data_IF_344183487001
#
_entry.id   IF_344183487001
#
_cell.length_a   1.000
_cell.length_b   1.000
_cell.length_c   1.000
_cell.angle_alpha   90.00
_cell.angle_beta   90.00
_cell.angle_gamma   90.00
#
_symmetry.space_group_name_H-M   'P 1'
#
loop_
_entity.id
_entity.type
_entity.pdbx_description
1 polymer ?
#
# COMPACT_ATOMS: atom_id res chain seq x y z
N UNK A 1 -61.09 40.90 81.43
CA UNK A 1 -59.79 40.48 81.41
C UNK A 1 -59.17 38.64 81.60
N UNK A 2 -59.89 38.22 82.33
CA UNK A 2 -59.41 36.54 82.50
C UNK A 2 -60.09 35.55 81.26
N UNK A 3 -60.90 36.11 80.92
CA UNK A 3 -61.90 35.36 79.85
C UNK A 3 -61.36 35.46 78.28
N UNK A 4 -60.44 36.52 77.99
CA UNK A 4 -59.40 37.16 76.93
C UNK A 4 -58.42 36.26 77.17
N UNK A 5 -57.59 36.38 78.29
CA UNK A 5 -56.67 35.52 78.44
C UNK A 5 -57.00 34.34 78.49
N UNK A 6 -57.62 33.66 78.52
CA UNK A 6 -58.43 32.07 78.32
C UNK A 6 -58.14 31.62 76.72
N UNK A 7 -58.87 32.56 75.92
CA UNK A 7 -59.52 32.38 74.61
C UNK A 7 -57.35 32.68 73.84
N UNK A 8 -57.14 33.67 74.04
CA UNK A 8 -55.47 33.64 73.81
C UNK A 8 -54.88 32.39 73.57
N UNK A 9 -54.62 32.08 74.62
CA UNK A 9 -54.21 30.46 75.46
C UNK A 9 -55.04 29.43 74.55
N UNK A 10 -55.83 29.42 74.18
CA UNK A 10 -56.45 28.63 73.64
C UNK A 10 -56.36 28.44 71.64
N UNK A 11 -56.34 30.00 71.52
CA UNK A 11 -55.61 30.16 70.02
C UNK A 11 -54.29 29.65 69.95
N UNK A 12 -53.25 30.12 70.99
CA UNK A 12 -52.14 30.35 70.67
C UNK A 12 -51.77 28.08 70.73
N UNK A 13 -52.37 27.63 71.78
CA UNK A 13 -52.00 26.76 71.67
C UNK A 13 -52.86 25.53 70.46
N UNK A 14 -53.67 26.16 69.84
CA UNK A 14 -54.40 25.53 68.11
C UNK A 14 -53.22 25.68 67.39
N UNK A 15 -52.91 27.02 67.15
CA UNK A 15 -51.70 27.44 66.35
C UNK A 15 -50.75 26.43 66.75
N UNK A 16 -50.39 25.88 67.79
CA UNK A 16 -49.27 25.48 67.86
C UNK A 16 -49.66 23.45 67.46
N UNK A 17 -50.71 23.32 67.25
CA UNK A 17 -51.00 21.97 67.13
C UNK A 17 -51.11 22.29 65.78
N UNK A 18 -51.83 23.00 65.26
CA UNK A 18 -51.61 23.36 63.35
C UNK A 18 -50.08 22.99 62.61
N UNK A 19 -49.45 24.32 63.58
CA UNK A 19 -48.13 23.96 63.12
C UNK A 19 -47.08 22.61 63.50
N UNK A 20 -47.11 22.09 64.51
CA UNK A 20 -46.89 20.60 64.57
C UNK A 20 -47.72 19.61 63.42
N UNK A 21 -48.58 19.93 63.04
CA UNK A 21 -49.71 18.92 62.07
C UNK A 21 -48.64 19.40 60.87
N UNK A 22 -48.69 20.46 60.51
CA UNK A 22 -47.75 21.28 59.18
C UNK A 22 -46.47 20.58 59.59
N UNK A 23 -45.82 20.65 60.24
CA UNK A 23 -44.36 20.19 60.79
C UNK A 23 -44.33 18.48 60.26
N UNK A 24 -44.85 17.66 60.59
CA UNK A 24 -45.20 16.55 60.76
C UNK A 24 -45.30 15.95 59.23
N UNK A 25 -46.11 16.24 58.69
CA UNK A 25 -46.57 16.56 56.67
C UNK A 25 -45.80 16.83 56.26
N UNK A 26 -44.69 17.69 56.46
CA UNK A 26 -43.52 18.57 55.96
C UNK A 26 -42.58 16.87 56.19
N UNK A 27 -42.31 16.64 57.34
CA UNK A 27 -41.32 15.39 57.91
C UNK A 27 -41.97 14.16 56.70
N UNK A 28 -42.70 13.87 56.76
CA UNK A 28 -43.47 12.56 55.95
C UNK A 28 -43.34 13.03 54.79
N UNK A 29 -43.39 14.26 53.53
CA UNK A 29 -43.37 14.40 52.69
C UNK A 29 -41.84 14.13 52.34
N UNK A 30 -40.92 15.28 52.80
CA UNK A 30 -39.53 14.59 52.70
C UNK A 30 -38.78 13.57 52.95
N UNK A 31 -39.48 12.28 53.76
CA UNK A 31 -38.98 11.30 53.85
C UNK A 31 -39.64 10.14 52.85
N UNK A 32 -40.60 10.36 51.93
CA UNK A 32 -41.25 9.76 50.91
C UNK A 32 -40.27 9.89 49.76
N UNK A 33 -40.04 11.62 49.35
CA UNK A 33 -39.36 12.37 48.33
C UNK A 33 -38.01 11.59 48.80
N UNK A 34 -37.08 11.66 49.56
CA UNK A 34 -36.06 10.64 49.92
C UNK A 34 -36.28 9.16 49.47
N UNK A 35 -37.19 8.82 49.80
CA UNK A 35 -37.21 7.06 49.33
C UNK A 35 -37.50 7.09 47.73
N UNK A 36 -38.37 7.57 47.19
CA UNK A 36 -38.78 8.17 46.11
C UNK A 36 -36.92 7.96 44.71
N UNK A 37 -36.32 9.22 45.54
CA UNK A 37 -35.47 9.46 44.74
C UNK A 37 -34.02 8.12 45.32
N UNK A 38 -34.10 7.49 46.30
CA UNK A 38 -33.29 6.31 46.39
C UNK A 38 -33.47 5.23 45.68
N UNK A 39 -34.94 5.11 45.21
CA UNK A 39 -35.77 3.98 44.54
C UNK A 39 -34.85 4.50 43.09
N UNK A 40 -35.42 5.59 42.44
CA UNK A 40 -35.00 6.04 40.96
C UNK A 40 -33.28 5.57 41.28
N UNK A 41 -32.38 6.26 42.04
CA UNK A 41 -30.96 6.04 41.98
C UNK A 41 -30.73 3.94 41.95
N UNK A 42 -31.25 3.54 42.91
CA UNK A 42 -31.30 2.36 42.38
C UNK A 42 -31.51 1.44 41.30
N UNK A 43 -32.79 1.51 40.68
CA UNK A 43 -33.19 1.72 39.62
C UNK A 43 -31.87 1.98 38.30
N UNK A 44 -31.89 2.85 38.35
CA UNK A 44 -30.78 3.58 37.19
C UNK A 44 -29.41 2.88 37.58
N UNK A 45 -28.96 2.62 38.58
CA UNK A 45 -27.76 1.62 38.67
C UNK A 45 -28.17 0.41 38.07
N UNK A 46 -29.23 -0.70 38.28
CA UNK A 46 -29.45 -1.21 38.32
C UNK A 46 -29.37 -2.01 36.29
N UNK A 47 -29.69 -0.68 36.02
CA UNK A 47 -29.94 -0.52 34.22
C UNK A 47 -28.63 0.04 33.42
N UNK A 48 -27.53 0.41 34.54
CA UNK A 48 -26.88 1.22 34.10
C UNK A 48 -25.40 0.26 33.80
N UNK A 49 -25.53 -0.69 34.65
CA UNK A 49 -24.64 -2.16 34.66
C UNK A 49 -24.44 -3.09 33.31
N UNK A 50 -25.73 -3.66 33.11
CA UNK A 50 -25.62 -4.49 32.11
C UNK A 50 -25.94 -3.96 30.61
N UNK A 51 -26.29 -1.80 30.42
CA UNK A 51 -25.60 -1.51 29.57
C UNK A 51 -24.56 -1.72 29.49
N UNK A 52 -23.82 -1.50 30.27
CA UNK A 52 -22.13 -1.38 29.94
C UNK A 52 -21.61 -2.25 29.68
N UNK A 53 -21.93 -3.63 30.26
CA UNK A 53 -21.07 -5.50 29.55
C UNK A 53 -21.47 -5.13 28.62
N UNK A 54 -22.99 -4.92 28.10
CA UNK A 54 -23.79 -5.07 26.88
C UNK A 54 -22.86 -4.60 25.30
N UNK A 55 -22.32 -3.29 25.68
CA UNK A 55 -21.41 -2.36 24.47
C UNK A 55 -19.86 -2.54 25.07
N UNK A 56 -19.87 -3.32 25.94
CA UNK A 56 -18.06 -3.99 25.99
C UNK A 56 -17.93 -4.84 24.86
N UNK A 57 -19.12 -5.60 25.18
CA UNK A 57 -19.60 -7.27 24.54
C UNK A 57 -19.17 -6.66 22.86
N UNK A 58 -20.25 -6.23 22.54
CA UNK A 58 -20.49 -5.34 21.43
C UNK A 58 -19.55 -4.86 20.94
N UNK A 59 -18.26 -4.07 21.38
CA UNK A 59 -16.81 -3.64 21.28
C UNK A 59 -15.96 -4.46 21.11
N UNK A 60 -16.13 -5.52 22.07
CA UNK A 60 -14.95 -6.85 21.75
C UNK A 60 -15.70 -7.54 20.22
N UNK A 61 -16.61 -7.66 19.75
CA UNK A 61 -17.09 -8.42 18.79
C UNK A 61 -16.59 -7.59 17.18
N UNK A 62 -17.02 -6.03 17.65
CA UNK A 62 -16.46 -5.37 16.44
C UNK A 62 -14.95 -5.40 16.40
N UNK A 63 -13.95 -5.60 16.94
CA UNK A 63 -12.47 -5.33 17.33
C UNK A 63 -12.14 -6.95 16.72
N UNK A 64 -13.52 -7.95 17.17
CA UNK A 64 -12.76 -9.50 17.04
C UNK A 64 -12.73 -9.45 15.09
N UNK A 65 -13.73 -8.88 14.63
CA UNK A 65 -14.65 -8.99 13.10
C UNK A 65 -13.39 -7.87 12.39
N UNK A 66 -12.88 -7.10 12.90
CA UNK A 66 -11.91 -6.26 12.43
C UNK A 66 -10.90 -6.92 12.39
N UNK A 67 -9.94 -7.64 13.25
CA UNK A 67 -9.02 -7.79 13.37
C UNK A 67 -9.00 -9.47 12.48
N UNK A 68 -9.78 -10.37 12.25
CA UNK A 68 -10.19 -10.94 11.11
C UNK A 68 -9.95 -10.11 9.69
N UNK A 69 -10.69 -9.34 9.49
CA UNK A 69 -10.59 -8.98 8.37
C UNK A 69 -9.33 -8.20 7.85
N UNK A 70 -8.26 -7.88 9.30
CA UNK A 70 -7.24 -7.07 8.94
C UNK A 70 -6.21 -8.48 8.76
N UNK A 71 -5.91 -9.54 9.38
CA UNK A 71 -5.49 -10.68 8.79
C UNK A 71 -5.84 -11.65 7.26
N UNK A 72 -6.97 -11.17 6.86
CA UNK A 72 -7.16 -11.23 5.64
C UNK A 72 -6.57 -10.68 4.46
N UNK A 73 -6.95 -9.49 4.93
CA UNK A 73 -6.12 -8.33 4.13
C UNK A 73 -4.27 -8.87 4.21
N UNK A 74 -4.03 -8.89 5.22
CA UNK A 74 -2.28 -9.32 5.24
C UNK A 74 -2.14 -10.81 4.60
N UNK A 75 -3.10 -11.74 4.52
CA UNK A 75 -2.77 -13.10 4.08
C UNK A 75 -2.51 -12.73 2.27
N UNK A 76 -3.73 -12.32 2.34
CA UNK A 76 -4.08 -11.69 0.62
C UNK A 76 -2.47 -10.99 -0.09
N UNK A 77 -1.91 -9.79 1.04
CA UNK A 77 -1.00 -9.31 0.71
C UNK A 77 0.16 -9.89 0.29
N UNK A 78 0.55 -11.00 1.16
CA UNK A 78 1.47 -12.00 1.26
C UNK A 78 1.53 -12.89 0.36
N UNK A 79 0.73 -13.44 -0.31
CA UNK A 79 -0.22 -13.89 -1.41
C UNK A 79 0.70 -13.13 -2.53
N UNK A 80 0.20 -11.79 -2.85
CA UNK A 80 0.05 -11.05 -4.03
C UNK A 80 1.98 -11.08 -4.02
N UNK A 81 2.39 -10.63 -3.03
CA UNK A 81 3.91 -10.07 -2.95
C UNK A 81 4.83 -11.89 -3.34
N UNK A 82 3.78 -12.96 -2.99
CA UNK A 82 4.66 -13.84 -2.94
C UNK A 82 4.71 -14.19 -4.98
N UNK A 83 3.57 -13.87 -5.78
CA UNK A 83 3.48 -13.98 -7.02
C UNK A 83 4.47 -13.08 -7.94
N UNK A 84 4.23 -11.98 -7.10
CA UNK A 84 5.03 -10.92 -7.46
C UNK A 84 6.58 -10.74 -7.72
N UNK A 85 7.09 -11.34 -6.64
CA UNK A 85 8.79 -11.90 -6.31
C UNK A 85 8.72 -13.02 -7.65
N UNK A 86 8.03 -14.22 -7.83
CA UNK A 86 8.16 -15.40 -8.61
C UNK A 86 8.28 -14.78 -9.87
N UNK A 87 6.83 -13.47 -10.65
CA UNK A 87 7.04 -13.10 -11.35
C UNK A 87 8.40 -12.06 -12.04
N UNK A 88 8.75 -11.64 -10.68
CA UNK A 88 9.92 -10.69 -11.27
C UNK A 88 11.11 -11.55 -11.03
N UNK A 89 11.43 -12.55 -10.78
CA UNK A 89 12.34 -13.25 -10.77
C UNK A 89 12.61 -14.23 -12.39
N UNK A 90 11.67 -14.56 -13.21
CA UNK A 90 11.57 -14.72 -14.19
C UNK A 90 11.64 -14.01 -15.09
N UNK A 91 11.00 -12.97 -15.00
CA UNK A 91 11.57 -11.84 -16.23
C UNK A 91 12.66 -11.46 -15.96
N UNK A 92 13.05 -11.37 -14.71
CA UNK A 92 14.68 -11.16 -14.77
C UNK A 92 15.77 -12.57 -15.25
N UNK A 93 15.03 -13.82 -15.00
CA UNK A 93 15.65 -15.07 -16.05
C UNK A 93 15.69 -14.68 -17.18
N UNK A 94 14.15 -14.08 -18.00
CA UNK A 94 14.36 -14.28 -19.18
C UNK A 94 14.73 -12.99 -20.34
N UNK A 95 15.18 -12.00 -19.47
CA UNK A 95 16.31 -10.65 -19.69
C UNK A 95 17.48 -11.04 -19.87
N UNK A 96 18.06 -11.90 -18.52
CA UNK A 96 19.43 -12.75 -19.07
C UNK A 96 19.29 -13.76 -20.29
N UNK A 97 18.21 -14.14 -20.81
CA UNK A 97 18.43 -14.98 -21.77
C UNK A 97 18.76 -14.37 -22.90
N UNK A 98 17.80 -13.06 -22.85
CA UNK A 98 17.35 -12.21 -24.19
C UNK A 98 18.52 -11.70 -24.59
N UNK A 99 19.57 -10.68 -23.42
CA UNK A 99 20.71 -10.50 -23.20
C UNK A 99 21.79 -11.40 -23.79
N UNK A 100 22.09 -12.51 -23.79
CA UNK A 100 22.61 -13.60 -24.11
C UNK A 100 22.64 -13.28 -25.29
N UNK A 101 21.25 -14.02 -25.97
CA UNK A 101 21.32 -13.91 -27.87
C UNK A 101 21.35 -12.47 -28.13
N UNK A 102 21.14 -11.34 -27.62
CA UNK A 102 21.80 -10.28 -28.40
C UNK A 102 23.49 -10.14 -28.13
N UNK A 103 24.18 -10.38 -27.16
CA UNK A 103 25.49 -10.74 -27.28
C UNK A 103 25.79 -11.53 -28.28
N UNK A 104 25.08 -12.73 -28.79
CA UNK A 104 25.74 -13.70 -30.03
C UNK A 104 25.46 -13.24 -31.15
N UNK A 105 24.31 -12.37 -31.24
CA UNK A 105 24.16 -11.43 -32.67
C UNK A 105 25.05 -10.36 -33.07
N UNK A 106 25.29 -10.48 -32.00
CA UNK A 106 26.28 -8.53 -32.13
C UNK A 106 27.57 -9.60 -32.57
N UNK A 107 28.14 -10.80 -32.03
CA UNK A 107 28.97 -11.27 -32.21
C UNK A 107 29.16 -12.01 -33.43
N UNK A 108 28.29 -12.17 -33.85
CA UNK A 108 27.86 -12.54 -35.50
C UNK A 108 28.23 -11.83 -36.80
N UNK A 109 27.29 -10.43 -36.18
CA UNK A 109 27.70 -9.50 -36.75
C UNK A 109 29.18 -8.58 -36.75
N UNK A 110 30.04 -9.00 -35.95
CA UNK A 110 31.06 -8.18 -35.54
C UNK A 110 32.34 -9.00 -37.05
N UNK A 111 31.78 -10.66 -36.66
CA UNK A 111 32.41 -11.59 -37.58
C UNK A 111 32.20 -11.52 -39.22
N UNK A 112 30.78 -10.98 -39.59
CA UNK A 112 30.48 -10.38 -40.45
C UNK A 112 31.42 -9.28 -41.08
N UNK A 113 31.35 -8.29 -40.14
CA UNK A 113 32.01 -6.68 -40.77
C UNK A 113 33.59 -6.92 -40.64
N UNK A 114 34.10 -7.83 -39.85
CA UNK A 114 35.36 -8.31 -40.51
C UNK A 114 35.83 -8.77 -41.78
N UNK A 115 34.47 -10.11 -42.02
CA UNK A 115 35.06 -10.41 -42.84
C UNK A 115 34.63 -9.68 -44.48
N UNK A 116 33.67 -9.31 -44.53
CA UNK A 116 33.47 -8.04 -45.30
C UNK A 116 34.53 -7.32 -45.43
N UNK A 117 35.20 -6.61 -44.31
CA UNK A 117 36.34 -6.02 -44.42
C UNK A 117 37.58 -5.93 -45.16
N UNK A 118 37.59 -7.34 -45.07
CA UNK A 118 38.94 -8.17 -45.61
C UNK A 118 38.51 -8.29 -46.90
N UNK A 119 37.13 -8.29 -47.57
CA UNK A 119 37.19 -9.45 -48.88
C UNK A 119 36.94 -7.52 -49.63
N UNK A 120 36.57 -6.45 -49.07
CA UNK A 120 36.59 -5.31 -49.54
C UNK A 120 38.40 -4.54 -49.83
N UNK A 121 38.91 -5.30 -49.36
CA UNK A 121 40.83 -4.91 -49.41
C UNK A 121 40.72 -5.61 -51.05
N UNK A 122 39.97 -6.74 -51.52
CA UNK A 122 40.16 -6.71 -53.04
C UNK A 122 39.58 -5.81 -54.08
N UNK A 123 40.56 -4.90 -54.92
CA UNK A 123 40.09 -4.17 -55.61
C UNK A 123 39.39 -5.06 -56.69
N UNK A 124 38.98 -6.51 -57.37
CA UNK A 124 38.36 -6.98 -57.99
C UNK A 124 37.07 -7.23 -57.39
N UNK A 125 36.65 -7.52 -55.95
CA UNK A 125 35.45 -7.47 -55.14
C UNK A 125 35.01 -6.17 -55.08
N UNK A 126 35.20 -4.88 -55.05
CA UNK A 126 35.25 -3.55 -54.82
C UNK A 126 34.92 -2.98 -56.53
N UNK A 127 35.24 -3.62 -57.35
CA UNK A 127 34.61 -3.09 -58.77
C UNK A 127 33.62 -3.88 -58.80
N UNK A 128 33.43 -5.24 -58.50
CA UNK A 128 31.78 -5.90 -58.83
C UNK A 128 30.68 -4.96 -57.49
N UNK A 129 31.22 -4.75 -56.61
CA UNK A 129 30.13 -4.22 -55.31
C UNK A 129 29.76 -2.80 -56.16
N UNK A 130 30.51 -1.96 -56.68
CA UNK A 130 30.55 -0.87 -57.67
C UNK A 130 29.57 -0.86 -58.76
N UNK A 131 29.87 -2.58 -59.61
CA UNK A 131 28.91 -1.96 -60.96
C UNK A 131 27.26 -2.53 -60.09
N UNK A 132 27.56 -3.62 -58.83
CA UNK A 132 25.83 -4.22 -58.93
C UNK A 132 25.45 -2.45 -57.31
N UNK A 133 26.00 -2.05 -57.34
CA UNK A 133 25.38 -0.49 -56.82
C UNK A 133 25.32 0.17 -57.43
N UNK A 134 25.50 0.39 -58.72
CA UNK A 134 25.27 1.07 -59.66
C UNK A 134 24.21 0.39 -60.54
N UNK A 135 23.63 -0.74 -60.51
CA UNK A 135 22.45 -1.50 -61.46
C UNK A 135 21.46 -1.11 -60.32
N UNK A 136 21.78 -1.28 -58.84
CA UNK A 136 20.63 -0.35 -58.13
C UNK A 136 20.05 1.16 -58.34
N UNK A 137 20.99 1.38 -58.98
CA UNK A 137 20.85 3.20 -58.96
C UNK A 137 21.55 3.64 -57.87
N UNK A 138 22.23 3.14 -57.04
CA UNK A 138 23.44 3.91 -56.17
C UNK A 138 24.50 4.14 -56.52
N UNK A 139 25.15 5.33 -56.34
CA UNK A 139 26.53 5.96 -56.73
C UNK A 139 27.15 5.86 -55.40
N UNK A 140 28.26 4.51 -55.48
CA UNK A 140 29.22 3.83 -54.95
C UNK A 140 31.07 4.31 -55.45
N UNK A 141 31.63 4.94 -54.65
CA UNK A 141 32.76 4.72 -55.26
C UNK A 141 33.88 4.33 -55.02
N UNK A 142 35.00 3.94 -55.65
CA UNK A 142 36.02 2.71 -55.23
C UNK A 142 36.47 3.34 -53.63
N UNK A 143 36.91 4.67 -53.42
CA UNK A 143 37.83 5.31 -51.97
C UNK A 143 36.33 5.06 -51.03
N UNK A 144 35.24 4.97 -50.95
CA UNK A 144 34.66 5.04 -50.38
C UNK A 144 34.73 3.43 -49.50
N UNK A 145 34.51 2.32 -50.37
CA UNK A 145 34.60 1.19 -50.27
C UNK A 145 36.38 0.59 -50.05
N UNK A 146 36.94 1.72 -50.09
CA UNK A 146 38.54 1.26 -49.45
C UNK A 146 38.68 1.71 -48.20
N UNK A 147 37.85 2.93 -48.05
CA UNK A 147 37.32 3.75 -46.50
C UNK A 147 36.69 2.82 -45.75
N UNK A 148 35.61 1.90 -46.31
CA UNK A 148 34.94 0.89 -45.53
C UNK A 148 35.59 -0.13 -45.41
N UNK A 149 36.46 -0.91 -45.77
CA UNK A 149 37.80 -1.68 -45.68
C UNK A 149 38.28 -1.45 -44.35
N UNK A 150 38.68 -0.43 -44.22
CA UNK A 150 39.78 -0.27 -42.84
C UNK A 150 38.51 0.28 -41.63
N UNK A 151 37.61 0.47 -41.88
CA UNK A 151 37.19 1.12 -40.65
C UNK A 151 35.96 0.21 -40.45
N UNK A 152 35.51 -1.00 -40.85
CA UNK A 152 34.86 -2.21 -40.94
C UNK A 152 35.63 -3.02 -39.35
N UNK A 153 36.68 -3.00 -39.54
CA UNK A 153 37.43 -4.26 -38.12
C UNK A 153 37.10 -3.42 -37.10
N UNK A 154 37.38 -1.84 -36.94
CA UNK A 154 37.38 -1.10 -35.83
C UNK A 154 36.06 -1.24 -35.01
N UNK A 155 34.75 -1.31 -36.13
CA UNK A 155 33.47 -1.04 -35.54
C UNK A 155 33.27 -2.43 -34.97
N UNK A 156 33.73 -3.33 -35.87
CA UNK A 156 33.75 -5.14 -35.41
C UNK A 156 34.41 -5.29 -33.65
N UNK A 157 35.61 -4.75 -33.48
CA UNK A 157 36.23 -4.71 -32.32
C UNK A 157 35.16 -3.92 -30.71
N UNK A 158 34.49 -2.78 -31.71
CA UNK A 158 33.66 -2.24 -30.61
C UNK A 158 32.15 -3.08 -30.62
N UNK A 159 31.55 -3.72 -31.34
CA UNK A 159 30.52 -4.53 -31.36
C UNK A 159 31.16 -5.27 -30.15
N UNK A 160 32.02 -6.10 -30.60
CA UNK A 160 32.39 -7.21 -30.02
C UNK A 160 32.66 -6.87 -28.23
N UNK A 161 33.34 -5.68 -27.80
CA UNK A 161 33.38 -5.26 -26.59
C UNK A 161 31.96 -4.88 -25.94
N UNK A 162 31.25 -4.35 -26.85
CA UNK A 162 29.95 -4.02 -26.40
C UNK A 162 28.97 -5.57 -25.93
N UNK A 163 29.25 -6.44 -26.47
CA UNK A 163 28.07 -7.81 -26.51
C UNK A 163 29.82 -8.40 -25.35
N UNK A 164 30.53 -8.33 -25.00
CA UNK A 164 31.02 -9.26 -23.56
C UNK A 164 30.26 -8.57 -22.34
N UNK A 165 30.27 -6.97 -22.36
CA UNK A 165 29.69 -6.09 -21.55
C UNK A 165 28.08 -6.17 -21.13
N UNK A 166 27.25 -6.62 -22.14
CA UNK A 166 26.15 -7.09 -22.40
C UNK A 166 26.04 -8.78 -21.62
N UNK A 167 27.38 -9.64 -22.39
CA UNK A 167 27.19 -11.22 -21.55
C UNK A 167 27.72 -10.96 -20.50
N UNK A 168 28.50 -10.16 -19.70
CA UNK A 168 28.33 -9.69 -18.32
C UNK A 168 27.71 -9.35 -17.22
N UNK A 169 26.38 -8.56 -17.66
CA UNK A 169 25.26 -8.16 -17.34
C UNK A 169 24.51 -9.00 -17.45
N UNK A 170 24.78 -10.35 -18.38
CA UNK A 170 24.00 -11.51 -18.55
C UNK A 170 23.80 -12.32 -17.01
N UNK A 171 25.17 -12.85 -16.88
CA UNK A 171 26.18 -13.45 -15.77
C UNK A 171 25.89 -13.05 -14.80
N UNK A 172 25.14 -12.04 -14.50
CA UNK A 172 25.69 -11.26 -13.13
C UNK A 172 24.30 -11.02 -12.59
N UNK A 173 24.10 -12.42 -11.16
CA UNK A 173 23.12 -12.62 -10.34
C UNK A 173 22.75 -11.22 -9.18
N UNK A 174 22.60 -10.30 -9.98
CA UNK A 174 21.83 -9.32 -9.04
C UNK A 174 20.71 -9.38 -8.32
#
# INVERSE_FOLDING_TARGET
EMRAAAEARAQAAEARQQANVARQAAASARAEAAQVRAQARAEARALAAPRAQAEARAQADAARVQARAAMARSDQARAGAEIARQQATRARADARVQMGRGAEQMRSGAREMREEGVRLRDPAYRAEQIAKNREQGRTVTDAQLQELSRTLPERADEMERRADEMQRRAADPA
#
